data_IF_434678321543
#
_entry.id   IF_434678321543
#
_cell.length_a   1.000
_cell.length_b   1.000
_cell.length_c   1.000
_cell.angle_alpha   90.00
_cell.angle_beta   90.00
_cell.angle_gamma   90.00
#
_symmetry.space_group_name_H-M   'P 1'
#
loop_
_entity.id
_entity.type
_entity.pdbx_description
1 polymer ?
#
# COMPACT_ATOMS: atom_id res chain seq x y z
N UNK A 1 -2.20 -46.87 3.11
CA UNK A 1 -3.39 -47.63 4.05
C UNK A 1 -3.15 -46.76 5.21
N UNK A 2 -3.94 -45.16 5.60
CA UNK A 2 -3.92 -44.83 6.98
C UNK A 2 -4.01 -42.90 6.12
N UNK A 3 -5.18 -43.13 5.76
CA UNK A 3 -5.65 -41.50 5.36
C UNK A 3 -7.18 -41.30 4.80
N UNK A 4 -7.92 -41.96 5.81
CA UNK A 4 -9.66 -42.05 5.75
C UNK A 4 -10.31 -41.61 7.04
N UNK A 5 -9.86 -41.25 7.77
CA UNK A 5 -10.71 -40.86 9.08
C UNK A 5 -10.81 -40.08 9.57
N UNK A 6 -10.62 -38.69 9.07
CA UNK A 6 -10.52 -37.20 9.64
C UNK A 6 -11.71 -36.67 9.03
N UNK A 7 -12.35 -36.96 7.60
CA UNK A 7 -13.24 -36.00 7.00
C UNK A 7 -14.87 -36.15 7.62
N UNK A 8 -15.18 -37.27 8.25
CA UNK A 8 -16.62 -37.63 8.67
C UNK A 8 -16.99 -36.73 10.01
N UNK A 9 -16.55 -35.83 10.69
CA UNK A 9 -17.40 -35.07 12.19
C UNK A 9 -17.77 -34.08 11.77
N UNK A 10 -17.16 -32.83 10.78
CA UNK A 10 -17.30 -32.03 10.49
C UNK A 10 -18.36 -31.54 9.93
N UNK A 11 -19.15 -32.26 9.45
CA UNK A 11 -20.72 -32.10 8.14
C UNK A 11 -22.05 -32.08 9.72
N UNK A 12 -21.27 -32.15 11.06
CA UNK A 12 -22.53 -32.54 11.71
C UNK A 12 -22.47 -30.77 13.22
N UNK A 13 -22.01 -30.21 12.56
CA UNK A 13 -22.00 -29.05 13.30
C UNK A 13 -22.86 -27.71 12.87
N UNK A 14 -23.27 -27.82 11.62
CA UNK A 14 -23.80 -26.66 10.93
C UNK A 14 -25.12 -26.78 11.10
N UNK A 15 -25.75 -27.90 11.84
CA UNK A 15 -26.94 -28.13 12.13
C UNK A 15 -27.83 -27.38 12.88
N UNK A 16 -27.27 -27.09 13.96
CA UNK A 16 -27.82 -26.43 15.30
C UNK A 16 -27.79 -25.15 15.54
N UNK A 17 -27.49 -24.08 14.77
CA UNK A 17 -26.99 -22.77 14.86
C UNK A 17 -27.89 -22.63 13.96
N UNK A 18 -29.11 -22.80 13.35
CA UNK A 18 -29.47 -21.89 12.67
C UNK A 18 -31.26 -21.84 12.87
N UNK A 19 -31.79 -22.41 14.40
CA UNK A 19 -32.96 -21.88 14.72
C UNK A 19 -33.11 -21.35 16.08
N UNK A 20 -32.56 -20.67 16.42
CA UNK A 20 -32.82 -20.01 17.55
C UNK A 20 -32.43 -18.24 17.93
N UNK A 21 -32.93 -17.91 16.44
CA UNK A 21 -33.13 -16.27 17.06
C UNK A 21 -34.37 -15.36 16.38
N UNK A 22 -35.25 -16.62 16.31
CA UNK A 22 -36.74 -15.41 16.78
C UNK A 22 -37.76 -15.37 17.58
N UNK A 23 -37.25 -14.92 18.42
CA UNK A 23 -38.57 -14.24 19.74
C UNK A 23 -37.79 -13.81 20.76
N UNK A 24 -37.84 -12.51 20.92
CA UNK A 24 -39.11 -12.09 21.93
C UNK A 24 -38.62 -11.46 23.27
N UNK A 25 -38.47 -10.19 23.51
CA UNK A 25 -39.21 -10.24 24.78
C UNK A 25 -38.71 -10.37 26.48
N UNK A 26 -38.22 -9.56 26.86
CA UNK A 26 -38.22 -8.95 28.37
C UNK A 26 -37.96 -9.82 29.48
N UNK A 27 -37.32 -8.76 30.36
CA UNK A 27 -37.24 -9.04 31.93
C UNK A 27 -36.19 -9.71 32.61
N UNK A 28 -35.56 -8.89 33.58
CA UNK A 28 -34.12 -9.09 34.25
C UNK A 28 -34.60 -10.11 35.54
N UNK A 29 -33.58 -9.89 36.54
CA UNK A 29 -33.09 -10.67 37.84
C UNK A 29 -32.52 -11.61 37.32
N UNK A 30 -31.27 -12.15 38.59
CA UNK A 30 -30.66 -11.82 39.56
C UNK A 30 -29.74 -12.08 39.42
N UNK A 31 -28.82 -11.70 40.57
CA UNK A 31 -27.61 -11.87 40.59
C UNK A 31 -27.51 -13.03 42.19
N UNK A 32 -26.81 -14.32 42.27
CA UNK A 32 -26.54 -15.20 42.95
C UNK A 32 -25.30 -15.65 42.55
N UNK A 33 -24.42 -15.25 43.81
CA UNK A 33 -23.05 -15.89 44.08
C UNK A 33 -22.92 -16.81 44.85
N UNK A 34 -21.95 -18.22 44.45
CA UNK A 34 -21.50 -19.27 45.22
C UNK A 34 -20.89 -19.82 44.08
N UNK A 35 -19.29 -19.94 44.72
CA UNK A 35 -18.82 -21.28 44.43
C UNK A 35 -17.37 -21.07 43.75
N UNK A 36 -16.65 -21.04 45.31
CA UNK A 36 -14.90 -21.45 44.83
C UNK A 36 -14.35 -22.66 43.77
N UNK A 37 -13.41 -21.83 43.17
CA UNK A 37 -12.23 -22.41 42.58
C UNK A 37 -12.15 -23.08 41.39
N UNK A 38 -11.83 -22.38 40.57
CA UNK A 38 -10.40 -23.00 39.01
C UNK A 38 -10.02 -21.21 38.73
N UNK A 39 -8.52 -21.02 38.68
CA UNK A 39 -8.44 -20.44 37.87
C UNK A 39 -7.93 -21.09 36.65
N UNK A 40 -8.29 -20.50 35.63
CA UNK A 40 -7.66 -20.73 34.31
C UNK A 40 -8.15 -20.00 33.70
N UNK A 41 -7.67 -19.03 32.72
CA UNK A 41 -7.94 -17.69 31.84
C UNK A 41 -8.80 -18.34 30.70
N UNK A 42 -10.07 -17.28 30.94
CA UNK A 42 -11.12 -16.90 29.81
C UNK A 42 -10.37 -15.85 29.56
N UNK A 43 -9.66 -14.90 28.78
CA UNK A 43 -9.45 -13.73 27.96
C UNK A 43 -10.45 -13.51 27.74
N UNK A 44 -11.23 -12.38 28.64
CA UNK A 44 -12.43 -12.09 27.79
C UNK A 44 -11.85 -10.20 27.27
N UNK A 45 -12.10 -10.26 25.83
CA UNK A 45 -11.57 -9.32 25.23
C UNK A 45 -12.76 -8.00 25.75
N UNK A 46 -12.79 -7.55 26.87
CA UNK A 46 -13.86 -6.49 26.87
C UNK A 46 -13.09 -5.08 25.79
N UNK A 47 -14.03 -4.88 24.65
CA UNK A 47 -13.64 -3.78 23.81
C UNK A 47 -14.48 -3.15 24.52
N UNK A 48 -14.42 -2.33 25.01
CA UNK A 48 -14.57 -1.01 26.13
C UNK A 48 -14.93 0.09 24.98
N UNK A 49 -15.82 -0.05 24.17
CA UNK A 49 -16.25 1.28 23.11
C UNK A 49 -16.62 2.32 24.11
N UNK A 50 -16.10 2.99 24.65
CA UNK A 50 -15.88 4.51 25.11
C UNK A 50 -15.15 4.92 26.32
N UNK A 51 -14.49 5.43 25.34
CA UNK A 51 -13.74 7.04 25.89
C UNK A 51 -12.59 7.66 24.98
N UNK A 52 -13.04 8.25 23.64
CA UNK A 52 -12.41 9.03 23.13
C UNK A 52 -12.63 10.29 23.25
N UNK A 53 -11.65 10.59 24.73
CA UNK A 53 -11.50 11.76 25.18
C UNK A 53 -10.18 12.33 24.85
N UNK A 54 -10.11 13.10 23.94
CA UNK A 54 -9.52 14.61 24.09
C UNK A 54 -8.68 14.93 24.94
N UNK A 55 -7.10 14.04 24.76
CA UNK A 55 -6.08 14.48 24.66
C UNK A 55 -5.55 15.18 22.94
N UNK A 56 -5.86 16.07 23.26
CA UNK A 56 -4.82 17.13 21.76
C UNK A 56 -3.41 16.64 21.89
N UNK A 57 -2.67 15.86 21.56
CA UNK A 57 -1.87 15.08 21.93
C UNK A 57 -1.07 16.36 21.11
N UNK A 58 -0.14 16.75 21.26
CA UNK A 58 1.06 17.88 20.71
C UNK A 58 1.74 17.39 19.26
N UNK A 59 1.45 16.91 18.76
CA UNK A 59 1.62 16.70 17.19
C UNK A 59 3.43 16.93 17.21
N UNK A 60 3.71 15.50 17.68
CA UNK A 60 5.18 15.01 17.97
C UNK A 60 5.84 14.61 16.22
N UNK A 61 6.50 16.02 15.73
CA UNK A 61 6.79 16.25 14.71
C UNK A 61 8.23 15.20 15.00
N UNK A 62 8.85 15.26 16.14
CA UNK A 62 10.03 13.78 16.12
C UNK A 62 9.59 12.51 15.54
N UNK A 63 8.32 12.27 15.12
CA UNK A 63 8.36 11.24 14.69
C UNK A 63 7.79 11.03 13.38
N UNK A 64 8.08 11.96 12.41
CA UNK A 64 8.37 11.87 10.97
C UNK A 64 9.63 12.14 10.75
N UNK A 65 9.98 11.45 9.49
CA UNK A 65 11.18 11.56 8.70
C UNK A 65 11.39 13.21 8.70
N UNK A 66 10.62 14.39 8.28
CA UNK A 66 11.01 15.69 8.21
C UNK A 66 9.86 16.42 8.81
N UNK A 67 9.96 17.88 8.83
CA UNK A 67 8.58 18.35 9.31
C UNK A 67 7.52 18.42 8.14
N UNK A 68 6.12 18.38 8.26
CA UNK A 68 4.90 18.27 7.97
C UNK A 68 4.80 19.62 7.03
N UNK A 69 4.17 19.51 5.47
CA UNK A 69 4.49 20.24 4.76
C UNK A 69 3.23 21.31 4.93
N UNK A 70 2.22 20.58 5.70
CA UNK A 70 1.37 22.04 6.14
C UNK A 70 1.88 22.30 7.45
N UNK A 71 1.83 23.74 7.96
CA UNK A 71 2.14 24.23 8.92
C UNK A 71 1.48 23.43 9.95
N UNK A 72 2.50 23.49 11.18
CA UNK A 72 2.12 22.39 11.91
C UNK A 72 0.22 22.92 13.38
N UNK A 73 0.83 24.17 12.94
CA UNK A 73 -0.29 25.02 13.77
C UNK A 73 -2.00 24.54 12.95
N UNK A 74 -1.57 24.63 11.68
CA UNK A 74 -2.86 24.58 10.84
C UNK A 74 -3.28 23.26 10.68
N UNK A 75 -2.64 22.05 10.50
CA UNK A 75 -2.87 20.73 11.15
C UNK A 75 -3.51 20.50 12.91
N UNK A 76 -2.80 21.13 13.89
CA UNK A 76 -3.63 21.38 15.25
C UNK A 76 -4.69 22.08 14.98
N UNK A 77 -4.93 22.97 14.44
CA UNK A 77 -6.19 23.77 14.12
C UNK A 77 -7.49 23.21 13.91
N UNK A 78 -7.02 22.20 12.88
CA UNK A 78 -8.66 21.44 11.90
C UNK A 78 -8.15 19.91 12.15
N UNK A 79 -7.85 19.04 13.14
CA UNK A 79 -7.36 17.69 13.25
C UNK A 79 -8.60 17.39 12.68
N UNK A 80 -9.92 17.55 12.18
CA UNK A 80 -10.81 16.58 11.39
C UNK A 80 -10.66 16.59 10.21
N UNK A 81 -10.07 17.73 9.55
CA UNK A 81 -10.32 17.91 8.07
C UNK A 81 -9.65 16.84 7.45
N UNK A 82 -9.89 16.12 6.25
CA UNK A 82 -9.67 14.88 5.71
C UNK A 82 -8.22 14.99 4.92
N UNK A 83 -7.79 16.35 5.09
CA UNK A 83 -6.74 16.64 4.36
C UNK A 83 -5.50 16.79 5.48
N UNK A 84 -5.72 17.08 6.88
CA UNK A 84 -5.22 17.05 7.74
C UNK A 84 -5.11 15.73 8.13
N UNK A 85 -5.88 14.80 7.98
CA UNK A 85 -5.64 13.39 8.49
C UNK A 85 -5.22 12.67 7.38
N UNK A 86 -4.90 12.85 6.10
CA UNK A 86 -4.57 12.17 5.04
C UNK A 86 -2.55 12.58 5.33
N UNK A 87 -2.35 13.72 5.12
CA UNK A 87 -1.05 13.97 4.96
C UNK A 87 -0.38 13.92 6.91
N UNK A 88 -0.88 13.76 8.14
CA UNK A 88 -0.46 12.88 8.89
C UNK A 88 -0.21 11.24 8.75
N UNK A 89 -1.43 10.84 8.29
CA UNK A 89 -1.22 9.11 8.14
C UNK A 89 0.42 8.71 6.67
N UNK A 90 0.01 9.71 5.68
CA UNK A 90 0.82 9.46 4.68
C UNK A 90 2.54 9.59 5.51
N UNK A 91 2.54 10.77 6.36
CA UNK A 91 3.72 11.39 7.15
C UNK A 91 4.41 10.12 7.93
N UNK A 92 3.09 9.50 8.82
CA UNK A 92 3.22 8.46 9.89
C UNK A 92 3.69 6.98 9.22
N UNK A 93 3.01 6.68 7.72
CA UNK A 93 3.56 5.79 6.97
C UNK A 93 4.74 5.67 6.46
N UNK A 94 5.42 7.21 6.35
CA UNK A 94 6.73 7.09 5.53
C UNK A 94 7.83 6.98 6.53
N UNK A 95 7.74 7.80 7.88
CA UNK A 95 8.29 7.57 9.07
C UNK A 95 8.55 5.65 9.31
N UNK A 96 7.64 5.17 9.61
CA UNK A 96 7.80 4.22 10.07
C UNK A 96 8.23 2.95 9.13
N UNK A 97 7.88 3.28 7.74
CA UNK A 97 8.03 2.19 6.49
C UNK A 97 9.93 2.39 6.46
N UNK A 98 10.31 4.03 5.96
CA UNK A 98 11.91 4.50 6.34
C UNK A 98 12.94 3.78 8.01
N UNK A 99 11.91 3.69 8.52
CA UNK A 99 12.48 2.91 10.07
C UNK A 99 12.56 1.39 10.19
N UNK A 100 11.45 0.86 9.39
CA UNK A 100 11.57 -0.84 9.11
C UNK A 100 13.01 -1.05 8.49
N UNK A 101 12.93 -0.52 6.99
CA UNK A 101 14.17 -0.41 5.99
C UNK A 101 15.21 0.19 6.80
N UNK A 102 15.38 0.60 7.36
CA UNK A 102 16.85 1.05 8.28
C UNK A 102 17.38 -0.04 8.72
N UNK A 103 15.79 -0.75 9.68
CA UNK A 103 15.95 -1.81 10.50
C UNK A 103 16.56 -2.75 10.24
N UNK A 104 16.67 -3.27 8.88
CA UNK A 104 17.48 -4.24 8.13
C UNK A 104 18.30 -3.65 7.37
N UNK A 105 18.95 -3.25 7.38
CA UNK A 105 20.62 -2.54 7.13
C UNK A 105 21.47 -2.86 8.21
N UNK A 106 22.60 -2.45 7.87
CA UNK A 106 24.03 -2.04 8.61
C UNK A 106 23.91 -0.59 9.40
N UNK A 107 24.55 -0.55 10.44
CA UNK A 107 24.28 0.70 11.42
C UNK A 107 24.72 2.11 10.26
N UNK A 108 25.53 1.85 9.45
CA UNK A 108 25.73 3.30 8.58
C UNK A 108 24.67 3.76 7.44
N UNK A 109 23.83 2.62 7.00
CA UNK A 109 22.70 2.84 6.08
C UNK A 109 21.37 3.68 6.31
N UNK A 110 21.95 5.13 5.97
CA UNK A 110 20.33 5.88 6.45
C UNK A 110 19.50 6.36 5.33
N UNK A 111 17.98 6.67 5.34
CA UNK A 111 17.61 7.26 4.20
C UNK A 111 18.37 8.97 4.43
N UNK A 112 18.83 9.28 3.07
CA UNK A 112 18.63 10.68 3.03
C UNK A 112 17.14 11.61 3.07
N UNK A 113 16.88 12.02 3.81
CA UNK A 113 15.70 13.24 3.64
C UNK A 113 16.33 14.02 2.91
N UNK A 114 14.85 14.93 2.40
CA UNK A 114 15.07 16.13 1.92
C UNK A 114 13.85 16.72 1.84
N UNK A 115 13.54 17.54 2.45
CA UNK A 115 11.85 18.29 2.26
C UNK A 115 12.14 19.61 1.12
N UNK A 116 11.29 19.67 0.28
CA UNK A 116 11.35 20.59 -0.56
C UNK A 116 9.78 21.22 -0.64
N UNK A 117 9.82 22.56 -1.16
CA UNK A 117 8.53 23.28 -1.37
C UNK A 117 8.50 23.52 -2.65
N UNK A 118 6.64 23.57 -3.42
CA UNK A 118 6.80 24.95 -4.42
C UNK A 118 6.55 26.19 -4.58
N UNK A 119 6.94 26.84 -5.19
CA UNK A 119 6.55 28.48 -5.12
C UNK A 119 5.15 28.69 -5.82
N UNK A 120 4.62 27.73 -6.41
CA UNK A 120 2.85 27.38 -6.70
C UNK A 120 2.64 27.14 -5.21
N UNK A 121 2.79 26.62 -4.15
CA UNK A 121 2.02 25.87 -3.33
C UNK A 121 2.22 24.62 -2.82
N UNK A 122 1.97 24.14 -1.57
CA UNK A 122 2.78 22.99 -0.91
C UNK A 122 4.26 22.53 -1.25
N UNK A 123 4.26 21.01 -1.42
CA UNK A 123 6.13 20.43 -1.30
C UNK A 123 5.73 18.79 -1.36
N UNK A 124 6.74 18.68 -0.68
CA UNK A 124 7.53 17.13 -0.27
C UNK A 124 8.07 16.87 0.39
N UNK A 125 8.27 15.35 1.27
CA UNK A 125 9.81 14.67 1.53
C UNK A 125 9.88 13.75 0.66
N UNK A 126 11.09 13.94 0.56
CA UNK A 126 12.18 12.69 -0.68
C UNK A 126 12.90 12.15 0.30
N UNK A 127 12.40 10.69 0.59
CA UNK A 127 13.39 9.84 1.53
C UNK A 127 14.31 8.75 0.76
N UNK A 128 15.40 8.62 0.54
CA UNK A 128 16.46 8.00 -0.42
C UNK A 128 17.62 7.20 0.66
N UNK A 129 17.26 6.02 0.33
CA UNK A 129 19.06 5.06 0.60
C UNK A 129 19.07 4.66 -0.55
N UNK A 130 20.23 4.57 -0.64
CA UNK A 130 21.39 4.12 -2.15
C UNK A 130 22.36 3.34 -1.58
N UNK A 131 23.31 1.67 -2.40
CA UNK A 131 24.02 1.31 -2.13
C UNK A 131 24.12 0.91 -0.58
N UNK A 132 22.41 0.34 -0.06
CA UNK A 132 22.45 -0.36 1.56
C UNK A 132 23.15 -2.25 0.80
N UNK A 133 23.42 -2.68 1.84
CA UNK A 133 23.61 -3.91 1.81
C UNK A 133 22.08 -5.07 1.67
N UNK A 134 21.14 -4.39 2.07
CA UNK A 134 19.95 -5.20 2.02
C UNK A 134 19.22 -4.79 0.63
N UNK A 135 19.17 -3.42 0.74
CA UNK A 135 18.52 -2.59 -0.63
C UNK A 135 19.62 -1.77 -1.22
N UNK A 136 19.91 -2.14 -2.20
CA UNK A 136 20.50 -1.20 -3.24
C UNK A 136 19.93 0.00 -3.97
N UNK A 137 18.81 -0.07 -3.29
CA UNK A 137 17.84 1.21 -3.17
C UNK A 137 16.61 1.24 -3.04
N UNK A 138 16.29 1.96 -1.99
CA UNK A 138 14.96 2.36 -1.70
C UNK A 138 14.57 3.73 -1.96
N UNK A 139 13.33 4.51 -2.34
CA UNK A 139 12.77 4.98 -1.51
C UNK A 139 11.28 5.68 -1.59
N UNK A 140 11.07 6.40 -0.26
CA UNK A 140 9.67 6.60 0.35
C UNK A 140 9.33 8.05 0.12
N UNK A 141 8.71 8.43 -0.78
CA UNK A 141 7.94 9.95 -1.14
C UNK A 141 6.85 10.13 -0.77
N UNK A 142 6.75 11.31 -0.27
CA UNK A 142 5.78 11.87 0.01
C UNK A 142 5.10 13.79 -0.90
N UNK A 143 4.35 13.75 -0.83
CA UNK A 143 4.02 15.10 -1.63
C UNK A 143 2.48 15.40 -1.07
N UNK A 144 2.41 17.16 -0.38
CA UNK A 144 1.15 17.20 0.02
C UNK A 144 1.33 18.81 -1.12
N UNK A 145 0.88 18.84 -2.18
CA UNK A 145 0.87 19.78 -3.20
C UNK A 145 -0.70 20.56 -3.16
N UNK A 146 -0.71 21.99 -3.16
CA UNK A 146 -1.73 22.80 -3.83
C UNK A 146 -1.53 24.00 -4.31
N UNK A 147 -3.14 23.80 -5.28
CA UNK A 147 -2.64 25.32 -6.44
C UNK A 147 -3.85 25.09 -7.56
N UNK A 148 -3.85 25.32 -8.12
CA UNK A 148 -4.46 25.02 -9.41
C UNK A 148 -3.95 24.02 -10.33
N UNK A 149 -5.22 23.26 -10.59
CA UNK A 149 -5.41 22.14 -11.66
C UNK A 149 -4.27 23.04 -13.08
N UNK A 150 -3.19 21.98 -13.86
CA UNK A 150 -2.54 22.59 -15.10
C UNK A 150 -3.78 22.06 -16.10
N UNK A 151 -3.81 23.14 -17.04
CA UNK A 151 -4.72 22.00 -18.39
C UNK A 151 -4.50 20.92 -18.62
N UNK A 152 -3.36 20.42 -18.67
CA UNK A 152 -3.48 18.55 -19.18
C UNK A 152 -3.86 17.55 -18.11
N UNK A 153 -3.54 18.39 -16.37
CA UNK A 153 -4.78 17.43 -15.31
C UNK A 153 -5.69 17.36 -15.84
N UNK A 154 -6.65 18.75 -16.35
CA UNK A 154 -8.21 18.61 -16.61
C UNK A 154 -8.36 17.93 -17.85
N UNK A 155 -7.73 18.08 -18.65
CA UNK A 155 -7.89 17.09 -19.87
C UNK A 155 -7.70 15.63 -19.44
N UNK A 156 -6.87 15.49 -19.14
CA UNK A 156 -6.86 13.90 -18.33
C UNK A 156 -8.20 13.51 -17.58
N UNK A 157 -8.13 14.40 -16.59
CA UNK A 157 -9.70 14.24 -16.07
C UNK A 157 -10.84 14.21 -16.70
N UNK A 158 -11.16 14.76 -17.77
CA UNK A 158 -12.32 15.07 -18.46
C UNK A 158 -11.90 13.41 -19.08
N UNK A 159 -11.09 13.15 -19.72
CA UNK A 159 -11.05 11.80 -20.55
C UNK A 159 -11.25 10.58 -19.77
N UNK A 160 -11.22 11.00 -18.33
CA UNK A 160 -11.52 10.01 -17.13
C UNK A 160 -13.54 10.20 -16.66
N UNK A 161 -14.24 11.11 -17.97
CA UNK A 161 -15.78 10.88 -17.85
C UNK A 161 -15.80 11.95 -16.57
N UNK A 162 -14.95 13.36 -15.96
CA UNK A 162 -14.94 13.96 -14.64
C UNK A 162 -15.80 15.60 -15.83
N UNK A 163 -16.69 15.69 -15.06
CA UNK A 163 -17.11 17.03 -15.60
C UNK A 163 -16.45 17.90 -14.61
N UNK A 164 -15.53 19.18 -15.09
CA UNK A 164 -14.76 19.65 -14.54
C UNK A 164 -15.31 20.95 -15.01
N UNK A 165 -16.01 22.38 -14.59
CA UNK A 165 -16.12 23.31 -15.30
C UNK A 165 -14.96 24.11 -15.57
N UNK A 166 -15.42 24.69 -16.93
CA UNK A 166 -14.20 25.88 -17.20
C UNK A 166 -13.65 27.19 -16.19
N UNK A 167 -12.44 26.80 -15.36
CA UNK A 167 -12.12 27.70 -14.44
C UNK A 167 -11.12 27.32 -13.37
N UNK A 168 -10.20 28.58 -12.75
CA UNK A 168 -9.28 28.06 -11.90
C UNK A 168 -9.65 27.33 -10.43
N UNK A 169 -9.59 25.64 -10.85
CA UNK A 169 -10.30 24.95 -9.38
C UNK A 169 -9.38 24.91 -8.70
N UNK A 170 -9.12 25.01 -7.27
CA UNK A 170 -8.17 24.72 -6.04
C UNK A 170 -8.37 23.19 -6.22
N UNK A 171 -7.32 22.52 -6.11
CA UNK A 171 -7.38 20.95 -5.89
C UNK A 171 -6.51 20.62 -4.61
N UNK A 172 -7.05 19.55 -4.28
CA UNK A 172 -6.38 18.69 -3.26
C UNK A 172 -6.48 17.31 -3.51
N UNK A 173 -5.36 16.44 -4.00
CA UNK A 173 -5.11 15.06 -4.91
C UNK A 173 -4.59 14.21 -3.81
N UNK A 174 -5.25 13.49 -3.14
CA UNK A 174 -4.84 12.27 -2.59
C UNK A 174 -5.87 11.15 -2.85
N UNK A 175 -5.90 9.77 -3.00
CA UNK A 175 -6.46 8.69 -3.64
C UNK A 175 -6.69 7.96 -2.43
N UNK A 176 -7.80 7.07 -2.37
CA UNK A 176 -8.31 5.61 -4.01
C UNK A 176 -9.71 5.55 -3.44
N UNK A 177 -10.21 4.46 -4.70
CA UNK A 177 -11.55 3.81 -4.38
C UNK A 177 -12.06 2.79 -3.56
N UNK A 178 -13.05 2.86 -3.03
CA UNK A 178 -14.02 0.94 -2.82
C UNK A 178 -15.57 1.52 -3.13
N UNK A 179 -15.36 0.21 -4.53
CA UNK A 179 -16.50 -0.49 -5.65
C UNK A 179 -17.35 -1.37 -4.24
N UNK A 180 -18.56 -1.93 -4.27
CA UNK A 180 -18.87 -2.88 -3.97
C UNK A 180 -18.27 -4.57 -4.35
N UNK A 181 -17.33 -4.89 -5.01
CA UNK A 181 -16.85 -5.89 -4.82
C UNK A 181 -15.56 -6.14 -4.30
N UNK A 182 -15.55 -7.73 -3.47
CA UNK A 182 -14.00 -7.82 -2.45
C UNK A 182 -12.83 -7.66 -3.40
N UNK A 183 -11.84 -7.87 -2.74
CA UNK A 183 -10.50 -7.77 -3.00
C UNK A 183 -9.94 -8.33 -4.42
N UNK A 184 -10.88 -9.55 -4.97
CA UNK A 184 -10.73 -9.78 -6.38
C UNK A 184 -10.67 -8.76 -6.92
N UNK A 185 -11.34 -7.41 -6.99
CA UNK A 185 -11.41 -6.54 -7.79
C UNK A 185 -10.45 -5.72 -7.75
N UNK A 186 -9.79 -5.36 -7.08
CA UNK A 186 -8.79 -4.81 -7.13
C UNK A 186 -7.73 -5.19 -7.17
N UNK A 187 -7.61 -7.09 -7.15
CA UNK A 187 -6.41 -7.99 -7.59
C UNK A 187 -6.35 -7.55 -9.16
N UNK A 188 -7.69 -7.80 -9.66
CA UNK A 188 -7.60 -8.04 -11.19
C UNK A 188 -7.18 -6.49 -11.91
N UNK A 189 -7.84 -5.25 -10.75
CA UNK A 189 -7.20 -4.04 -11.33
C UNK A 189 -5.29 -4.21 -11.61
N UNK A 190 -4.96 -4.98 -10.58
CA UNK A 190 -3.75 -4.51 -10.45
C UNK A 190 -2.88 -5.70 -11.42
N UNK A 191 -3.31 -7.04 -11.74
CA UNK A 191 -2.83 -7.55 -12.68
C UNK A 191 -3.10 -6.94 -14.43
N UNK A 192 -4.41 -5.80 -14.71
CA UNK A 192 -4.95 -5.52 -15.67
C UNK A 192 -3.28 -3.91 -15.86
N UNK A 193 -3.29 -3.01 -14.88
CA UNK A 193 -2.75 -1.88 -14.93
C UNK A 193 -0.78 -2.00 -14.89
N UNK A 194 -0.85 -3.43 -14.36
CA UNK A 194 0.74 -3.35 -14.63
C UNK A 194 1.38 -4.33 -15.63
N UNK A 195 0.27 -4.48 -16.41
CA UNK A 195 0.38 -5.64 -17.78
C UNK A 195 1.44 -4.60 -18.85
N UNK A 196 2.53 -5.26 -19.25
CA UNK A 196 3.21 -4.77 -20.53
C UNK A 196 3.08 -5.42 -21.45
N UNK A 197 2.41 -4.53 -22.08
CA UNK A 197 1.44 -4.55 -23.31
C UNK A 197 2.38 -5.17 -24.75
N UNK A 198 3.77 -4.91 -24.62
CA UNK A 198 5.05 -5.13 -25.78
C UNK A 198 5.49 -6.52 -25.57
N UNK A 199 5.44 -6.85 -24.29
CA UNK A 199 6.30 -7.94 -23.84
C UNK A 199 4.67 -9.12 -23.29
N UNK A 200 3.90 -8.98 -23.36
CA UNK A 200 2.60 -10.08 -23.08
C UNK A 200 2.70 -10.55 -22.13
N UNK A 201 3.61 -9.75 -20.64
CA UNK A 201 3.51 -10.29 -19.77
C UNK A 201 3.14 -8.86 -18.29
N UNK A 202 2.91 -9.01 -17.06
CA UNK A 202 2.59 -8.63 -16.25
C UNK A 202 3.98 -8.47 -15.77
N UNK A 203 4.33 -7.19 -15.08
CA UNK A 203 5.23 -6.10 -14.41
C UNK A 203 6.01 -7.45 -12.96
N UNK A 204 4.78 -7.49 -12.12
CA UNK A 204 4.86 -8.71 -11.48
C UNK A 204 3.44 -9.52 -10.69
N UNK A 205 3.49 -10.04 -9.63
CA UNK A 205 2.66 -10.85 -9.41
C UNK A 205 1.65 -10.32 -9.05
N UNK A 206 1.22 -9.07 -8.67
CA UNK A 206 0.05 -8.80 -8.61
C UNK A 206 0.12 -7.86 -7.14
N UNK A 207 -0.99 -7.44 -6.44
CA UNK A 207 -1.46 -7.26 -5.35
C UNK A 207 -2.49 -6.49 -5.18
N UNK A 208 -2.80 -4.93 -4.93
CA UNK A 208 -4.19 -4.52 -4.96
C UNK A 208 -3.83 -3.54 -5.97
N UNK A 209 -4.73 -2.57 -6.74
CA UNK A 209 -4.86 -1.45 -7.25
C UNK A 209 -6.18 -0.77 -7.46
N UNK A 210 -6.44 0.39 -7.20
CA UNK A 210 -7.22 1.06 -7.35
C UNK A 210 -6.90 2.28 -7.49
N UNK A 211 -8.24 3.05 -7.77
CA UNK A 211 -7.72 5.02 -8.56
C UNK A 211 -9.44 5.27 -8.12
N UNK A 212 -9.34 6.67 -7.81
CA UNK A 212 -10.88 7.58 -8.25
C UNK A 212 -11.75 7.01 -7.21
N UNK A 213 -11.27 7.20 -5.60
CA UNK A 213 -12.03 7.22 -4.12
C UNK A 213 -13.43 8.25 -4.28
N UNK A 214 -14.33 7.51 -4.43
CA UNK A 214 -15.24 9.01 -3.81
C UNK A 214 -16.66 8.04 -3.40
N UNK A 215 -16.53 6.96 -3.30
CA UNK A 215 -17.90 5.96 -2.39
C UNK A 215 -17.37 5.34 -1.44
N UNK A 216 -18.13 4.73 -0.45
CA UNK A 216 -19.51 5.15 -0.34
C UNK A 216 -19.32 6.69 0.74
N UNK A 217 -18.44 6.99 1.32
CA UNK A 217 -18.11 8.21 2.04
C UNK A 217 -16.77 8.59 2.15
N UNK A 218 -16.23 9.97 1.92
CA UNK A 218 -15.20 10.03 2.18
C UNK A 218 -14.67 9.43 3.57
N UNK A 219 -15.00 9.05 4.56
CA UNK A 219 -14.21 8.67 5.52
C UNK A 219 -14.18 7.03 5.71
N UNK A 220 -14.86 6.43 5.41
CA UNK A 220 -15.04 5.10 4.76
C UNK A 220 -13.76 4.92 4.03
N UNK A 221 -13.61 5.67 2.79
CA UNK A 221 -12.73 5.74 2.24
C UNK A 221 -11.30 5.82 2.66
N UNK A 222 -11.12 7.00 3.53
CA UNK A 222 -9.43 7.28 4.52
C UNK A 222 -9.65 5.79 5.16
N UNK A 223 -10.81 5.12 5.81
CA UNK A 223 -10.31 3.89 6.57
C UNK A 223 -9.57 2.67 5.49
N UNK A 224 -10.33 2.99 4.58
CA UNK A 224 -9.76 1.93 3.95
C UNK A 224 -8.37 2.09 3.25
N UNK A 225 -7.87 3.28 2.62
CA UNK A 225 -6.85 3.79 2.32
C UNK A 225 -6.09 3.38 3.54
N UNK A 226 -5.91 3.94 5.09
CA UNK A 226 -5.13 3.55 6.31
C UNK A 226 -5.50 2.53 6.37
N UNK A 227 -5.90 1.01 6.39
CA UNK A 227 -5.55 -0.29 6.47
C UNK A 227 -4.91 -0.54 5.32
N UNK A 228 -5.09 -0.26 3.72
CA UNK A 228 -4.01 -0.48 2.82
C UNK A 228 -2.40 -0.14 3.32
N UNK A 229 -2.36 1.16 3.86
CA UNK A 229 -1.33 1.38 4.15
C UNK A 229 -0.47 1.27 5.00
N UNK A 230 -1.35 0.94 6.20
CA UNK A 230 -0.79 -0.10 7.21
C UNK A 230 -0.34 -1.45 7.08
N UNK A 231 -1.20 -2.40 6.08
CA UNK A 231 -0.85 -3.99 5.59
C UNK A 231 0.55 -3.51 4.65
N UNK A 232 1.07 -2.26 4.18
CA UNK A 232 2.54 -2.50 3.70
C UNK A 232 3.60 -3.08 4.02
N UNK A 233 3.92 -2.30 5.97
CA UNK A 233 5.16 -3.01 5.86
C UNK A 233 5.05 -4.76 6.80
N UNK A 234 4.00 -5.25 7.30
CA UNK A 234 3.01 -6.40 7.92
C UNK A 234 3.26 -7.36 6.49
N UNK A 235 3.09 -6.64 5.16
CA UNK A 235 3.24 -7.76 3.92
C UNK A 235 4.92 -7.79 3.28
N UNK A 236 5.96 -6.77 3.89
CA UNK A 236 6.70 -7.06 2.84
C UNK A 236 7.76 -6.82 3.54
N UNK A 237 8.52 -6.58 5.13
CA UNK A 237 9.23 -6.67 5.82
C UNK A 237 8.67 -8.20 6.44
N UNK A 238 8.49 -9.02 6.60
CA UNK A 238 8.50 -10.47 7.18
C UNK A 238 9.30 -10.98 5.64
N UNK A 239 8.57 -10.82 4.34
CA UNK A 239 9.52 -11.16 2.61
C UNK A 239 11.42 -10.97 2.68
N UNK A 240 11.44 -9.95 3.21
CA UNK A 240 12.29 -9.50 3.00
C UNK A 240 13.50 -9.87 4.46
N UNK A 241 12.99 -10.35 5.38
CA UNK A 241 14.01 -10.69 6.54
C UNK A 241 14.35 -12.16 6.43
N UNK A 242 13.01 -12.81 5.78
CA UNK A 242 13.21 -14.12 5.11
C UNK A 242 14.36 -14.56 4.29
N UNK A 243 14.59 -13.52 3.08
CA UNK A 243 15.09 -13.87 1.81
C UNK A 243 16.49 -12.87 1.55
N UNK A 244 16.64 -11.94 2.54
CA UNK A 244 18.22 -10.78 2.56
C UNK A 244 19.37 -11.58 2.86
N UNK A 245 19.28 -13.13 3.02
CA UNK A 245 20.59 -13.79 3.49
C UNK A 245 20.54 -14.54 2.80
N UNK A 246 19.86 -15.13 1.25
CA UNK A 246 20.17 -15.77 0.82
C UNK A 246 21.00 -16.23 0.18
N UNK A 247 22.09 -17.04 -0.50
CA UNK A 247 23.01 -17.03 -1.73
C UNK A 247 22.03 -16.90 -2.78
N UNK A 248 23.00 -16.28 -3.56
CA UNK A 248 22.71 -16.42 -5.59
C UNK A 248 24.04 -16.32 -6.01
N UNK A 249 24.27 -16.47 -6.70
CA UNK A 249 24.98 -16.86 -7.83
C UNK A 249 24.57 -15.89 -8.94
N UNK A 250 25.70 -15.67 -10.01
CA UNK A 250 26.11 -14.82 -11.22
C UNK A 250 24.62 -14.83 -11.92
N UNK A 251 24.07 -16.02 -12.28
CA UNK A 251 22.87 -16.26 -13.28
C UNK A 251 21.49 -15.50 -12.88
N UNK A 252 21.56 -15.65 -11.38
CA UNK A 252 20.25 -15.27 -10.56
C UNK A 252 20.35 -13.58 -10.64
N UNK A 253 21.73 -13.37 -10.22
CA UNK A 253 21.71 -11.64 -10.56
C UNK A 253 21.27 -11.52 -12.14
N UNK A 254 22.18 -11.80 -13.15
CA UNK A 254 21.38 -11.58 -14.33
C UNK A 254 20.20 -11.63 -14.56
N UNK A 255 19.19 -12.66 -14.22
CA UNK A 255 18.38 -12.64 -14.26
C UNK A 255 17.05 -11.49 -13.57
N UNK A 256 18.07 -11.03 -12.55
CA UNK A 256 17.58 -9.92 -11.64
C UNK A 256 17.52 -8.67 -12.41
N UNK A 257 18.78 -8.40 -12.86
CA UNK A 257 18.99 -6.91 -14.11
C UNK A 257 17.58 -7.14 -14.98
N UNK A 258 17.48 -8.18 -15.68
CA UNK A 258 16.53 -8.49 -16.79
C UNK A 258 15.22 -8.25 -16.53
N UNK A 259 14.67 -8.69 -14.93
CA UNK A 259 13.94 -8.31 -14.64
C UNK A 259 13.50 -6.82 -14.60
N UNK A 260 14.31 -6.34 -13.52
CA UNK A 260 14.65 -4.72 -13.13
C UNK A 260 14.75 -4.00 -14.92
N UNK A 261 14.89 -4.44 -15.95
CA UNK A 261 14.54 -4.07 -17.25
C UNK A 261 13.49 -4.10 -17.75
N UNK A 262 12.35 -4.81 -17.25
CA UNK A 262 11.27 -5.03 -17.29
C UNK A 262 10.25 -3.81 -16.52
N UNK A 263 11.08 -3.72 -15.29
CA UNK A 263 10.00 -2.40 -14.32
C UNK A 263 10.92 -1.04 -14.51
N UNK A 264 11.65 -0.70 -15.47
CA UNK A 264 11.90 0.31 -16.17
C UNK A 264 11.10 0.34 -17.26
N UNK A 265 10.93 -0.74 -18.38
CA UNK A 265 10.06 -0.35 -19.39
C UNK A 265 8.78 0.01 -18.93
N UNK A 266 8.22 -0.58 -17.80
CA UNK A 266 6.86 -0.16 -17.42
C UNK A 266 6.45 1.17 -16.87
N UNK A 267 7.60 1.49 -15.96
CA UNK A 267 7.47 2.70 -15.80
C UNK A 267 7.85 4.22 -16.77
N UNK A 268 8.51 3.32 -17.56
CA UNK A 268 8.86 4.94 -18.78
C UNK A 268 8.05 4.70 -19.70
N UNK A 269 6.75 3.99 -20.23
CA UNK A 269 6.03 3.36 -21.47
C UNK A 269 4.72 3.35 -20.45
N UNK A 270 4.74 2.90 -19.96
CA UNK A 270 2.87 3.09 -19.71
C UNK A 270 2.47 3.37 -18.03
N UNK A 271 3.46 3.63 -17.18
CA UNK A 271 3.26 4.18 -16.30
C UNK A 271 2.16 5.85 -16.35
N UNK A 272 1.29 6.22 -15.57
CA UNK A 272 0.85 7.08 -15.74
C UNK A 272 1.10 7.89 -14.99
N UNK A 273 1.16 7.86 -13.34
CA UNK A 273 1.73 8.88 -12.68
C UNK A 273 3.56 9.14 -13.03
N UNK A 274 4.33 8.72 -13.98
CA UNK A 274 5.51 8.66 -13.82
C UNK A 274 5.54 9.51 -15.33
N UNK A 275 4.76 9.62 -16.04
CA UNK A 275 4.10 10.15 -17.55
C UNK A 275 3.76 11.74 -17.12
N UNK A 276 2.80 11.49 -16.51
CA UNK A 276 2.08 13.05 -15.47
C UNK A 276 3.02 13.49 -15.40
N UNK A 277 4.58 13.69 -13.98
CA UNK A 277 5.27 14.38 -13.62
C UNK A 277 6.21 14.48 -14.28
N UNK A 278 6.41 13.63 -15.10
CA UNK A 278 7.71 14.08 -16.24
C UNK A 278 7.15 15.66 -17.24
N UNK A 279 5.38 15.07 -18.07
CA UNK A 279 4.94 16.45 -18.45
C UNK A 279 4.63 17.61 -17.26
N UNK A 280 4.54 17.49 -16.08
CA UNK A 280 4.37 18.35 -15.59
C UNK A 280 5.57 19.33 -15.14
N UNK A 281 5.28 20.51 -15.53
CA UNK A 281 6.15 22.13 -15.45
C UNK A 281 7.08 22.13 -14.22
N UNK A 282 8.17 22.14 -14.40
CA UNK A 282 8.36 22.84 -12.52
C UNK A 282 8.47 21.54 -11.71
N UNK A 283 8.20 19.88 -12.38
CA UNK A 283 8.10 19.23 -11.51
C UNK A 283 9.62 18.12 -11.06
N UNK A 284 9.75 18.00 -10.09
CA UNK A 284 11.04 17.46 -9.44
C UNK A 284 11.35 16.08 -10.13
N UNK A 285 12.37 15.93 -11.17
CA UNK A 285 12.47 14.64 -11.80
C UNK A 285 13.42 14.17 -11.17
N UNK A 286 13.90 14.26 -9.81
CA UNK A 286 14.99 13.30 -9.33
C UNK A 286 13.56 12.35 -8.36
N UNK A 287 12.51 13.48 -8.06
CA UNK A 287 11.50 12.37 -6.73
C UNK A 287 10.75 11.26 -7.86
N UNK A 288 10.76 11.79 -9.28
CA UNK A 288 9.78 10.63 -10.06
C UNK A 288 10.92 9.88 -10.56
N UNK A 289 11.70 9.76 -11.06
CA UNK A 289 12.88 8.88 -11.53
C UNK A 289 13.04 7.82 -10.43
N UNK A 290 13.15 8.22 -8.94
CA UNK A 290 13.39 7.68 -7.78
C UNK A 290 13.56 6.34 -8.07
N UNK A 291 11.60 6.12 -9.00
CA UNK A 291 11.69 4.42 -8.90
C UNK A 291 12.70 3.32 -9.73
N UNK A 292 13.15 4.10 -10.62
CA UNK A 292 14.24 3.62 -10.89
C UNK A 292 15.06 2.58 -10.55
N UNK A 293 15.55 1.20 -10.30
CA UNK A 293 16.22 0.76 -10.08
C UNK A 293 18.16 1.57 -10.47
N UNK A 294 19.28 1.13 -9.22
CA UNK A 294 20.45 1.09 -9.53
C UNK A 294 21.15 1.03 -11.29
N UNK A 295 20.52 -0.44 -11.46
CA UNK A 295 20.98 -0.99 -12.08
C UNK A 295 19.80 -2.04 -12.62
N UNK A 296 19.84 -2.11 -14.26
CA UNK A 296 18.87 -2.78 -15.28
C UNK A 296 19.84 -3.24 -16.51
N UNK A 297 19.27 -4.22 -17.17
CA UNK A 297 20.06 -5.10 -18.05
C UNK A 297 19.20 -5.14 -18.86
N UNK A 298 19.25 -5.25 -20.88
CA UNK A 298 18.24 -5.57 -21.75
C UNK A 298 19.21 -6.51 -21.95
N UNK A 299 18.60 -7.59 -22.73
CA UNK A 299 19.67 -8.76 -24.00
C UNK A 299 18.44 -9.07 -25.06
N UNK A 300 19.40 -8.96 -26.10
CA UNK A 300 18.59 -9.14 -27.46
C UNK A 300 18.10 -10.88 -27.66
N UNK A 301 17.26 -11.01 -27.68
CA UNK A 301 16.13 -12.69 -27.91
C UNK A 301 16.71 -13.32 -26.63
N UNK A 302 16.66 -12.91 -25.40
CA UNK A 302 17.02 -13.76 -24.20
C UNK A 302 15.76 -14.58 -24.03
N UNK A 303 15.80 -15.42 -24.22
CA UNK A 303 14.60 -16.41 -23.34
C UNK A 303 15.22 -17.22 -22.52
N UNK A 304 14.85 -17.30 -21.07
CA UNK A 304 14.95 -18.21 -19.97
C UNK A 304 14.62 -19.83 -20.51
N UNK A 305 15.54 -20.84 -19.71
CA UNK A 305 15.36 -22.03 -20.37
C UNK A 305 14.18 -22.61 -19.88
N UNK A 306 13.64 -23.37 -20.63
CA UNK A 306 11.84 -24.09 -19.75
C UNK A 306 11.99 -24.46 -18.65
N UNK A 307 12.92 -25.14 -18.19
CA UNK A 307 12.68 -25.95 -17.22
C UNK A 307 13.09 -25.35 -16.03
N UNK A 308 13.60 -24.36 -16.08
CA UNK A 308 14.09 -23.09 -14.84
C UNK A 308 13.26 -22.63 -14.21
N UNK A 309 13.42 -21.63 -12.99
CA UNK A 309 12.39 -21.31 -12.12
C UNK A 309 12.10 -20.17 -13.20
N UNK A 310 13.02 -19.25 -13.53
CA UNK A 310 12.72 -18.19 -14.86
C UNK A 310 12.00 -18.57 -15.22
N UNK A 311 11.62 -19.65 -16.33
CA UNK A 311 10.78 -19.84 -16.84
C UNK A 311 9.29 -20.15 -16.08
N UNK A 312 9.23 -20.71 -15.30
CA UNK A 312 7.86 -20.86 -14.69
C UNK A 312 7.32 -19.30 -13.95
N UNK A 313 8.27 -18.35 -13.74
CA UNK A 313 8.00 -17.34 -12.87
C UNK A 313 7.49 -16.07 -14.52
N UNK A 314 8.25 -16.11 -15.51
CA UNK A 314 7.22 -15.84 -17.03
C UNK A 314 5.93 -16.50 -17.14
N UNK A 315 6.13 -17.66 -16.94
CA UNK A 315 4.19 -18.27 -16.86
C UNK A 315 3.23 -17.28 -16.46
N UNK A 316 3.49 -17.28 -14.76
CA UNK A 316 3.10 -16.55 -14.35
C UNK A 316 2.83 -15.36 -14.40
N UNK A 317 3.50 -14.87 -15.00
CA UNK A 317 3.35 -13.07 -15.31
C UNK A 317 2.50 -13.00 -16.37
N UNK A 318 3.00 -14.23 -17.40
CA UNK A 318 1.92 -13.97 -18.49
C UNK A 318 0.36 -14.52 -18.31
N UNK A 319 0.23 -15.37 -16.95
CA UNK A 319 -1.28 -16.24 -16.82
C UNK A 319 -0.82 -15.42 -15.09
N UNK A 320 -1.64 -14.34 -15.16
CA UNK A 320 -1.83 -13.94 -13.36
C UNK A 320 -2.66 -15.20 -12.69
N UNK A 321 -2.12 -15.45 -11.32
CA UNK A 321 -3.01 -16.48 -10.88
C UNK A 321 -3.94 -15.57 -9.77
N UNK A 322 -4.74 -16.24 -9.13
CA UNK A 322 -5.68 -16.41 -8.46
C UNK A 322 -4.49 -16.71 -6.68
N UNK A 323 -4.03 -15.72 -5.91
CA UNK A 323 -3.33 -16.51 -4.79
C UNK A 323 -4.03 -16.86 -3.93
N UNK A 324 -5.36 -16.80 -3.45
CA UNK A 324 -5.93 -16.63 -2.28
C UNK A 324 -6.85 -18.38 -2.59
N UNK A 325 -7.25 -18.46 -3.48
CA UNK A 325 -7.92 -20.11 -4.46
C UNK A 325 -7.54 -21.12 -4.85
N UNK A 326 -6.40 -20.67 -5.14
CA UNK A 326 -5.20 -21.61 -6.16
C UNK A 326 -4.98 -22.77 -5.03
N UNK A 327 -5.07 -23.91 -5.35
CA UNK A 327 -5.20 -25.18 -4.48
C UNK A 327 -4.13 -25.92 -4.96
#
# INVERSE_FOLDING_TARGET
>A
MAARTIFKKWKKFHGILYNHLTRSHSKGMTLTFLGTGVATGIVLYNVSSSKVIAAQTILNVSNFMAQPITSVDKLQKNPDDMKTKMELLILKIQADFCKQLESLEDDNSHFKVDRWARAEGGGGITCVLQNGTVFEKAGVNISVVSGLLPPGAIQQMRARGKQIDEGSLPFFAAGMVQFNGGLEVFKKWCDDYFYINHRGECRGVGGIFFDDLDIPSQNEAFLFVKSCAEAVIPSYIPLVKLHKNDGYGYAERQWQLLRRGRYVEFNLIYDRGTKFGLYTPGARYESILMSLPLNAKWEYMHEPNPNSEEAKLVEVLKNPKDWLNST
#
